data_IF_674940169842
#
_entry.id   IF_674940169842
#
_cell.length_a   1.000
_cell.length_b   1.000
_cell.length_c   1.000
_cell.angle_alpha   90.00
_cell.angle_beta   90.00
_cell.angle_gamma   90.00
#
_symmetry.space_group_name_H-M   'P 1'
#
loop_
_entity.id
_entity.type
_entity.pdbx_description
1 polymer ?
#
# COMPACT_ATOMS: atom_id res chain seq x y z
N UNK A 1 -6.48 -13.36 -17.80
CA UNK A 1 -7.79 -12.20 -17.65
C UNK A 1 -7.35 -11.49 -16.45
N UNK A 2 -7.48 -10.23 -16.51
CA UNK A 2 -7.33 -9.50 -15.48
C UNK A 2 -8.52 -9.04 -14.62
N UNK A 3 -8.29 -9.59 -13.14
CA UNK A 3 -9.01 -8.83 -12.82
C UNK A 3 -9.58 -7.64 -12.55
N UNK A 4 -10.93 -7.13 -11.98
CA UNK A 4 -11.72 -6.21 -12.05
C UNK A 4 -10.94 -5.36 -10.81
N UNK A 5 -10.63 -4.08 -10.76
CA UNK A 5 -10.66 -3.12 -9.74
C UNK A 5 -11.42 -2.75 -8.47
N UNK A 6 -10.82 -3.21 -7.45
CA UNK A 6 -11.60 -3.09 -6.07
C UNK A 6 -12.80 -1.88 -6.53
N UNK A 7 -14.01 -1.68 -5.89
CA UNK A 7 -14.88 -0.48 -5.85
C UNK A 7 -15.01 -0.28 -4.20
N UNK A 8 -15.06 0.95 -3.43
CA UNK A 8 -15.43 1.21 -2.46
C UNK A 8 -17.17 0.65 -1.94
N UNK A 9 -16.85 0.03 -1.18
CA UNK A 9 -18.32 -0.74 -0.76
C UNK A 9 -17.77 -2.18 -0.63
N UNK A 10 -16.75 -2.52 -1.75
CA UNK A 10 -16.32 -4.19 -1.60
C UNK A 10 -15.97 -4.91 -0.47
N UNK A 11 -15.92 -5.81 -0.36
CA UNK A 11 -15.30 -6.28 1.41
C UNK A 11 -13.52 -6.60 0.97
N UNK A 12 -12.69 -6.28 1.51
CA UNK A 12 -11.65 -6.21 1.61
C UNK A 12 -10.92 -7.80 1.53
N UNK A 13 -10.27 -7.94 0.68
CA UNK A 13 -9.44 -9.00 0.61
C UNK A 13 -8.04 -9.37 1.06
N UNK A 14 -7.85 -10.20 2.17
CA UNK A 14 -7.17 -10.62 3.44
C UNK A 14 -5.97 -10.89 2.64
N UNK A 15 -4.86 -11.06 2.75
CA UNK A 15 -3.62 -10.89 2.48
C UNK A 15 -2.60 -11.56 3.72
N UNK A 16 -1.60 -11.93 3.73
CA UNK A 16 -0.49 -12.01 4.45
C UNK A 16 1.07 -11.84 3.72
N UNK A 17 1.60 -10.67 3.82
CA UNK A 17 3.27 -10.41 3.22
C UNK A 17 3.96 -10.16 4.53
N UNK A 18 5.29 -10.29 3.95
CA UNK A 18 6.62 -10.26 4.60
C UNK A 18 6.88 -8.47 4.46
N UNK A 19 7.30 -7.84 5.51
CA UNK A 19 7.57 -6.44 5.69
C UNK A 19 9.23 -6.86 5.24
N UNK A 20 10.33 -5.73 5.13
CA UNK A 20 11.07 -5.09 4.93
C UNK A 20 11.94 -5.77 6.44
N UNK A 21 11.68 -6.06 7.53
CA UNK A 21 12.22 -6.28 8.21
C UNK A 21 12.30 -7.93 9.00
N UNK A 22 11.53 -8.77 7.82
CA UNK A 22 10.77 -10.08 7.70
C UNK A 22 10.02 -10.24 8.46
N UNK A 23 9.00 -9.53 9.10
CA UNK A 23 7.77 -9.50 9.51
C UNK A 23 6.71 -9.44 9.09
N UNK A 24 5.44 -10.30 9.36
CA UNK A 24 4.74 -10.75 8.22
C UNK A 24 3.09 -9.56 8.78
N UNK A 25 2.93 -9.33 8.03
CA UNK A 25 1.67 -8.06 7.61
C UNK A 25 0.76 -9.13 7.56
N UNK A 26 -0.65 -8.96 8.11
CA UNK A 26 -1.79 -9.81 8.14
C UNK A 26 -3.17 -8.73 7.88
N UNK A 27 -3.75 -8.39 6.56
CA UNK A 27 -5.00 -7.46 6.54
C UNK A 27 -5.87 -7.25 7.58
N UNK A 28 -6.19 -8.76 8.03
CA UNK A 28 -7.59 -8.85 8.90
C UNK A 28 -6.79 -9.31 10.29
N UNK A 29 -6.04 -9.16 10.42
CA UNK A 29 -5.20 -8.92 11.98
C UNK A 29 -5.35 -7.37 12.08
N UNK A 30 -5.44 -6.47 11.33
CA UNK A 30 -5.54 -5.01 11.30
C UNK A 30 -7.09 -4.45 11.67
N UNK A 31 -7.89 -5.20 11.98
CA UNK A 31 -9.25 -5.08 12.69
C UNK A 31 -9.34 -4.41 13.74
N UNK A 32 -10.20 -3.24 13.51
CA UNK A 32 -10.37 -1.96 14.49
C UNK A 32 -9.55 -0.85 13.81
N UNK A 33 -8.86 -1.06 13.03
CA UNK A 33 -7.66 0.25 12.65
C UNK A 33 -8.43 0.41 11.20
N UNK A 34 -8.23 1.34 10.44
CA UNK A 34 -8.39 1.58 8.91
C UNK A 34 -6.98 1.12 8.70
N UNK A 35 -6.68 0.55 7.59
CA UNK A 35 -5.54 0.74 6.75
C UNK A 35 -5.36 1.18 5.01
N UNK A 36 -4.10 2.18 5.30
CA UNK A 36 -3.87 2.34 3.88
C UNK A 36 -2.93 1.44 2.87
N UNK A 37 -3.73 0.82 1.75
CA UNK A 37 -2.43 0.04 0.91
C UNK A 37 -2.25 0.82 0.09
N UNK A 38 -0.88 1.43 0.10
CA UNK A 38 -0.36 1.83 -0.97
C UNK A 38 0.43 1.48 -2.45
N UNK A 39 0.00 0.92 -2.79
CA UNK A 39 0.26 0.08 -3.96
C UNK A 39 1.68 0.97 -4.65
N UNK A 40 2.69 0.50 -5.17
CA UNK A 40 3.93 1.40 -5.92
C UNK A 40 4.60 0.36 -6.90
N UNK A 41 4.78 0.59 -8.20
CA UNK A 41 5.18 0.07 -9.32
C UNK A 41 6.40 -0.95 -8.77
N UNK A 42 7.43 -0.46 -8.23
CA UNK A 42 8.90 -0.82 -8.13
C UNK A 42 9.79 -0.39 -7.26
N UNK A 43 10.47 -0.53 -6.10
CA UNK A 43 11.22 -0.33 -5.43
C UNK A 43 12.71 0.57 -6.15
N UNK A 44 13.64 1.04 -6.11
CA UNK A 44 14.47 1.90 -6.57
C UNK A 44 14.41 2.68 -7.69
N UNK A 45 12.76 3.34 -7.56
CA UNK A 45 12.30 4.33 -8.54
C UNK A 45 12.09 5.79 -8.05
N UNK A 46 12.33 6.43 -8.59
CA UNK A 46 12.39 8.18 -7.94
C UNK A 46 10.17 7.82 -7.45
N UNK A 47 9.54 8.26 -8.31
CA UNK A 47 8.50 8.40 -8.05
C UNK A 47 7.77 7.57 -6.86
N UNK A 48 8.47 6.16 -6.83
CA UNK A 48 8.11 5.02 -5.77
C UNK A 48 8.97 5.76 -4.45
N UNK A 49 9.95 6.12 -4.55
CA UNK A 49 10.66 6.76 -3.28
C UNK A 49 10.11 7.80 -2.90
N UNK A 50 9.71 8.81 -3.58
CA UNK A 50 8.65 9.93 -2.85
C UNK A 50 7.66 9.55 -2.14
N UNK A 51 6.70 8.29 -2.81
CA UNK A 51 5.41 7.99 -2.49
C UNK A 51 5.54 7.44 -1.13
N UNK A 52 6.57 6.70 -0.64
CA UNK A 52 7.03 5.93 0.36
C UNK A 52 7.36 7.00 1.63
N UNK A 53 8.55 7.69 0.83
CA UNK A 53 8.56 8.82 1.99
C UNK A 53 7.50 9.59 2.62
N UNK A 54 6.70 9.44 1.86
CA UNK A 54 5.25 10.31 1.98
C UNK A 54 4.90 9.76 3.20
N UNK A 55 4.37 8.16 3.03
CA UNK A 55 4.06 7.82 4.35
C UNK A 55 5.01 7.82 5.21
N UNK A 56 6.15 7.56 5.42
CA UNK A 56 6.86 7.20 6.85
C UNK A 56 7.03 8.93 6.90
N UNK A 57 6.73 9.87 6.68
CA UNK A 57 7.03 11.28 7.28
C UNK A 57 5.74 11.55 7.75
N UNK A 58 4.26 11.19 7.33
CA UNK A 58 3.14 11.20 7.88
C UNK A 58 2.09 10.29 8.93
N UNK A 59 3.65 9.60 9.54
CA UNK A 59 3.34 8.48 10.59
C UNK A 59 2.20 8.86 11.45
N UNK A 60 2.65 9.99 11.96
CA UNK A 60 1.74 10.45 13.49
C UNK A 60 0.31 11.02 13.12
N UNK A 61 0.43 11.55 11.66
CA UNK A 61 -0.85 12.25 11.31
C UNK A 61 -1.68 10.60 11.21
N UNK A 62 -1.68 9.80 10.32
CA UNK A 62 -1.96 8.27 10.22
C UNK A 62 -2.41 7.69 11.70
N UNK A 63 -1.77 7.56 12.40
CA UNK A 63 -1.99 7.57 14.09
C UNK A 63 -3.03 8.25 14.39
N UNK A 64 -2.95 9.20 14.29
CA UNK A 64 -4.40 10.12 15.25
C UNK A 64 -5.51 10.07 14.29
N UNK A 65 -5.41 9.55 13.07
CA UNK A 65 -6.60 8.79 12.23
C UNK A 65 -7.06 7.43 12.72
N UNK A 66 -6.09 6.99 13.66
CA UNK A 66 -6.62 5.37 13.68
C UNK A 66 -6.46 5.08 12.41
N UNK A 67 -5.11 5.12 11.48
CA UNK A 67 -4.81 4.31 10.05
C UNK A 67 -3.83 4.05 9.94
N UNK A 68 -3.17 2.76 9.54
CA UNK A 68 -1.72 2.04 9.60
C UNK A 68 -1.86 1.96 7.83
N UNK A 69 -0.43 2.81 7.58
CA UNK A 69 -0.18 3.21 6.07
C UNK A 69 0.58 1.90 5.94
N UNK A 70 0.31 1.03 5.09
CA UNK A 70 1.18 0.25 4.61
C UNK A 70 1.96 0.68 2.72
N UNK A 71 3.33 0.00 2.35
CA UNK A 71 3.87 0.09 0.50
C UNK A 71 3.26 -1.16 0.23
N UNK A 72 3.26 -1.58 -0.79
CA UNK A 72 2.56 -2.72 -1.53
C UNK A 72 3.84 -2.87 -2.85
N UNK A 73 4.71 -3.59 -3.01
CA UNK A 73 5.49 -3.76 -4.93
C UNK A 73 5.37 -5.30 -4.60
N UNK A 74 5.90 -5.64 -6.01
CA UNK A 74 6.44 -6.97 -6.18
C UNK A 74 7.74 -7.21 -5.87
N UNK A 75 8.61 -6.17 -5.54
CA UNK A 75 10.21 -6.74 -4.93
C UNK A 75 10.07 -7.64 -3.92
N UNK A 76 11.50 -8.28 -3.56
CA UNK A 76 11.89 -8.61 -2.85
C UNK A 76 12.16 -8.53 -1.47
N UNK A 77 12.35 -9.23 -0.25
CA UNK A 77 12.58 -8.93 0.66
C UNK A 77 14.03 -7.75 0.90
N UNK A 78 15.36 -8.50 0.48
CA UNK A 78 16.36 -7.96 0.38
C UNK A 78 15.99 -6.84 -0.33
N UNK A 79 15.28 -6.50 -1.12
CA UNK A 79 15.34 -5.94 -2.25
C UNK A 79 14.49 -4.56 -1.55
N UNK A 80 13.76 -5.00 -0.55
CA UNK A 80 12.90 -4.09 -0.05
C UNK A 80 13.64 -3.33 1.28
N UNK A 81 13.99 -4.28 1.93
CA UNK A 81 15.07 -3.75 2.72
C UNK A 81 16.09 -3.27 2.71
N UNK A 82 17.10 -3.31 1.37
CA UNK A 82 18.02 -2.31 0.98
C UNK A 82 17.57 -0.90 0.68
N UNK A 83 16.29 -0.82 0.28
CA UNK A 83 15.29 0.19 -0.50
C UNK A 83 14.97 1.09 1.00
N UNK A 84 14.56 0.52 1.71
CA UNK A 84 13.98 1.08 3.30
C UNK A 84 15.13 1.90 3.24
N UNK A 85 16.55 1.41 4.18
CA UNK A 85 17.32 1.96 4.55
C UNK A 85 17.66 2.94 3.72
N UNK A 86 18.14 2.21 2.45
CA UNK A 86 18.52 4.34 1.68
C UNK A 86 17.21 4.81 1.39
N UNK A 87 16.30 5.24 1.87
CA UNK A 87 15.53 6.03 2.53
C UNK A 87 15.53 6.76 3.96
N UNK A 88 15.95 6.18 4.42
CA UNK A 88 15.60 6.12 6.12
C UNK A 88 14.19 5.94 6.74
N UNK A 89 13.47 4.83 5.77
CA UNK A 89 12.14 4.62 6.55
C UNK A 89 12.47 3.43 7.49
N UNK A 90 12.21 3.85 8.69
CA UNK A 90 12.20 2.64 9.52
C UNK A 90 10.83 2.25 10.25
N UNK A 91 9.56 2.63 10.27
CA UNK A 91 8.44 2.54 10.41
C UNK A 91 7.41 2.23 10.16
N UNK A 92 7.76 2.80 8.59
CA UNK A 92 5.96 2.05 7.59
C UNK A 92 6.66 1.09 6.65
N UNK A 93 5.90 0.19 7.55
CA UNK A 93 6.10 -1.79 6.81
C UNK A 93 5.75 -0.92 5.05
N UNK A 94 7.03 -1.96 4.72
CA UNK A 94 7.18 -2.42 2.88
C UNK A 94 6.79 -3.01 2.39
N UNK A 95 5.49 -3.87 2.39
CA UNK A 95 5.38 -5.60 2.17
C UNK A 95 5.94 -5.78 0.55
N UNK A 96 6.04 -7.09 0.31
CA UNK A 96 6.80 -7.57 -0.82
C UNK A 96 6.08 -8.40 -1.52
N UNK A 97 4.85 -8.41 -2.43
CA UNK A 97 4.06 -9.04 -2.81
C UNK A 97 5.29 -9.75 -4.18
N UNK A 98 6.15 -10.45 -3.72
CA UNK A 98 7.37 -11.12 -4.55
C UNK A 98 6.57 -12.45 -5.00
N UNK A 99 6.02 -13.11 -3.85
CA UNK A 99 5.93 -14.77 -4.60
C UNK A 99 4.31 -14.99 -3.89
N UNK A 100 3.38 -15.84 -4.99
CA UNK A 100 3.34 -15.19 -6.41
C UNK A 100 3.58 -14.07 -6.68
N UNK A 101 4.44 -13.89 -7.72
CA UNK A 101 4.60 -12.36 -8.08
C UNK A 101 3.21 -11.72 -8.64
N UNK A 102 2.98 -10.43 -7.65
CA UNK A 102 2.02 -9.60 -7.82
C UNK A 102 0.69 -10.12 -7.23
N UNK A 103 0.80 -11.20 -6.49
CA UNK A 103 -0.63 -11.91 -6.27
C UNK A 103 -1.66 -11.07 -5.38
N UNK A 104 -1.02 -10.49 -4.35
CA UNK A 104 -1.81 -9.34 -3.94
C UNK A 104 -2.27 -8.59 -4.77
N UNK A 105 -1.32 -7.52 -5.54
CA UNK A 105 -2.08 -6.85 -6.56
C UNK A 105 -3.61 -7.19 -7.50
N UNK A 106 -2.80 -8.14 -8.01
CA UNK A 106 -3.99 -8.92 -8.86
C UNK A 106 -5.17 -9.44 -7.76
N UNK A 107 -5.04 -9.45 -6.85
CA UNK A 107 -7.05 -9.93 -5.92
C UNK A 107 -7.18 -8.78 -5.81
N UNK A 108 -7.06 -7.23 -5.77
CA UNK A 108 -7.07 -5.88 -6.05
C UNK A 108 -7.41 -5.41 -7.41
N UNK A 109 -7.01 -5.91 -8.42
CA UNK A 109 -7.10 -6.05 -9.56
C UNK A 109 -6.21 -4.37 -10.10
N UNK A 110 -5.37 -4.74 -9.31
CA UNK A 110 -3.71 -3.65 -9.80
C UNK A 110 -2.94 -3.86 -10.44
N UNK A 111 -2.81 -4.87 -10.91
CA UNK A 111 -1.63 -5.82 -11.66
C UNK A 111 -1.63 -5.67 -12.96
N UNK A 112 -0.18 -5.10 -13.52
CA UNK A 112 -0.27 -5.09 -14.82
C UNK A 112 0.64 -6.01 -15.32
N UNK A 113 -0.32 -6.89 -16.35
CA UNK A 113 0.52 -8.00 -16.86
C UNK A 113 1.16 -7.40 -17.44
N UNK A 114 1.39 -6.35 -18.62
CA UNK A 114 2.04 -6.74 -19.28
C UNK A 114 3.22 -5.82 -18.84
N UNK A 115 3.64 -5.52 -17.76
CA UNK A 115 4.98 -5.19 -17.21
C UNK A 115 5.33 -5.48 -16.34
N UNK A 116 4.47 -6.37 -15.37
CA UNK A 116 4.94 -7.33 -13.99
C UNK A 116 5.21 -7.07 -12.82
N UNK A 117 4.23 -5.27 -12.73
CA UNK A 117 4.32 -4.77 -11.56
C UNK A 117 2.58 -3.91 -11.40
N UNK A 118 2.58 -3.90 -10.09
CA UNK A 118 0.97 -2.94 -9.63
C UNK A 118 1.38 -1.47 -10.74
N UNK A 119 -0.25 -1.25 -10.42
CA UNK A 119 -0.72 0.10 -10.74
C UNK A 119 0.35 1.19 -9.55
N UNK A 120 0.11 2.46 -9.91
CA UNK A 120 0.48 3.09 -9.10
C UNK A 120 -1.27 3.62 -8.40
N UNK A 121 -1.58 3.44 -7.37
CA UNK A 121 -2.72 3.42 -6.13
C UNK A 121 -2.86 3.43 -4.92
N UNK A 122 -3.87 3.82 -4.39
CA UNK A 122 -4.01 4.29 -2.54
C UNK A 122 -5.48 3.08 -2.87
N UNK A 123 -5.77 2.22 -1.77
CA UNK A 123 -6.83 1.79 -0.89
C UNK A 123 -6.79 1.83 0.59
N UNK A 124 -8.22 2.21 0.54
CA UNK A 124 -8.30 2.78 2.47
C UNK A 124 -8.93 1.35 2.95
N UNK A 125 -9.11 0.58 3.59
CA UNK A 125 -9.97 -0.24 4.26
C UNK A 125 -10.20 0.04 5.76
N UNK A 126 -11.79 0.21 6.12
CA UNK A 126 -12.13 0.48 7.15
C UNK A 126 -12.20 -0.71 8.44
N UNK A 127 -12.44 -0.32 9.33
CA UNK A 127 -12.52 -0.81 10.52
C UNK A 127 -13.42 -2.57 10.79
N UNK A 128 -13.99 -2.41 9.42
CA UNK A 128 -15.11 -3.50 9.35
C UNK A 128 -14.11 -4.42 8.29
N UNK A 129 -13.28 -3.90 8.01
CA UNK A 129 -12.89 -4.49 6.36
C UNK A 129 -13.43 -4.88 5.44
N UNK A 130 -13.79 -3.25 4.84
CA UNK A 130 -14.61 -2.75 3.61
C UNK A 130 -13.63 -2.18 3.00
N UNK A 131 -13.63 -1.79 1.86
CA UNK A 131 -13.13 -1.07 1.15
C UNK A 131 -13.81 0.12 1.08
N UNK A 132 -13.16 1.74 1.33
CA UNK A 132 -14.00 2.98 1.67
C UNK A 132 -13.32 3.85 0.77
N UNK A 133 -11.92 3.73 0.02
CA UNK A 133 -11.93 4.82 -0.55
C UNK A 133 -10.65 3.51 -1.90
N UNK A 134 -10.60 4.17 -3.20
CA UNK A 134 -9.38 3.67 -4.34
C UNK A 134 -9.72 4.49 -5.08
N UNK A 135 -7.97 4.88 -5.72
CA UNK A 135 -7.77 5.72 -6.70
C UNK A 135 -6.10 5.23 -7.11
N UNK A 136 -6.41 5.54 -8.85
CA UNK A 136 -5.16 4.63 -9.41
C UNK A 136 -4.81 6.22 -10.02
N UNK A 137 -3.39 6.23 -10.06
CA UNK A 137 -2.46 7.48 -10.42
C UNK A 137 -1.96 7.00 -11.51
N UNK A 138 -1.62 8.15 -12.44
CA UNK A 138 -0.45 8.11 -13.56
C UNK A 138 0.88 7.67 -12.55
N UNK A 139 1.12 6.35 -13.63
CA UNK A 139 3.00 5.45 -13.17
C UNK A 139 3.68 7.19 -12.58
N UNK A 140 3.85 8.13 -13.46
CA UNK A 140 4.92 9.20 -13.63
C UNK A 140 4.50 10.24 -12.42
N UNK A 141 3.82 9.95 -11.68
CA UNK A 141 3.52 10.76 -10.58
C UNK A 141 3.49 10.53 -9.09
N UNK A 142 3.36 11.66 -7.98
CA UNK A 142 3.00 11.13 -6.94
C UNK A 142 2.01 11.55 -5.78
N UNK A 143 1.41 10.30 -5.73
CA UNK A 143 -0.05 10.77 -5.29
C UNK A 143 0.09 11.56 -4.09
N UNK A 144 -0.62 12.53 -4.01
CA UNK A 144 -0.97 13.70 -2.49
C UNK A 144 -1.06 13.11 -1.57
N UNK A 145 -0.71 12.97 -0.83
CA UNK A 145 -0.54 12.88 1.01
C UNK A 145 -1.86 13.14 1.62
N UNK A 146 -2.05 14.42 1.21
CA UNK A 146 -2.59 15.29 1.84
C UNK A 146 -4.32 15.49 1.09
N UNK A 147 -4.55 14.49 0.60
CA UNK A 147 -6.26 14.12 0.24
C UNK A 147 -6.32 12.95 0.49
N UNK A 148 -5.11 12.57 1.19
CA UNK A 148 -5.58 10.63 1.64
C UNK A 148 -5.92 11.26 3.54
N UNK A 149 -5.17 12.02 3.67
CA UNK A 149 -5.46 12.83 5.05
C UNK A 149 -6.62 13.39 5.35
N UNK A 150 -7.02 14.10 4.26
CA UNK A 150 -8.23 14.71 4.05
C UNK A 150 -9.34 13.88 4.60
N UNK A 151 -9.58 12.74 3.29
CA UNK A 151 -10.42 12.02 3.35
C UNK A 151 -10.72 11.27 4.45
N UNK A 152 -9.78 10.58 5.82
CA UNK A 152 -9.42 10.09 6.53
C UNK A 152 -10.65 10.63 7.78
N UNK A 153 -10.09 12.39 7.65
CA UNK A 153 -10.43 13.20 8.64
C UNK A 153 -11.67 13.44 8.31
N UNK A 154 -12.63 13.27 7.17
CA UNK A 154 -13.86 13.44 7.06
C UNK A 154 -14.88 12.31 6.95
N UNK A 155 -13.78 11.07 7.46
CA UNK A 155 -14.81 9.66 7.56
C UNK A 155 -14.73 9.42 9.25
N UNK A 156 -14.22 10.14 9.93
CA UNK A 156 -13.64 9.61 11.16
C UNK A 156 -15.10 9.49 11.84
#
# INVERSE_FOLDING_TARGET
>A
MQSVIVQPGDPARNFSLKDQNDKTFDLYEQAKKRTLLSFHPLAWTEFCAAQMTSLEDNLDEFARLNCVPVGISVDSLPCKQAWAKSLGITRTPLLCDFWPHGAVAERYGLFREENGFSERANVIVDEQQKVIFVKVYPVHSVPDIKEIVRFLQGTA
#
